data_IF_989166092367
#
_entry.id   IF_989166092367
#
_cell.length_a   1.000
_cell.length_b   1.000
_cell.length_c   1.000
_cell.angle_alpha   90.00
_cell.angle_beta   90.00
_cell.angle_gamma   90.00
#
_symmetry.space_group_name_H-M   'P 1'
#
loop_
_entity.id
_entity.type
_entity.pdbx_description
1 polymer ?
#
# COMPACT_ATOMS: atom_id res chain seq x y z
N UNK A 1 -32.56 10.25 -1.10
CA UNK A 1 -32.83 9.99 -2.59
C UNK A 1 -31.32 9.88 -2.97
N UNK A 2 -30.49 10.44 -2.59
CA UNK A 2 -28.63 11.12 -3.28
C UNK A 2 -27.59 10.12 -3.21
N UNK A 3 -28.08 9.10 -2.28
CA UNK A 3 -26.84 8.06 -2.16
C UNK A 3 -26.66 6.75 -3.02
N UNK A 4 -27.40 7.08 -4.20
CA UNK A 4 -27.20 5.83 -5.35
C UNK A 4 -26.18 6.35 -6.52
N UNK A 5 -25.21 7.32 -6.38
CA UNK A 5 -24.16 7.25 -7.56
C UNK A 5 -23.23 7.90 -7.23
N UNK A 6 -22.58 6.77 -6.22
CA UNK A 6 -21.23 7.12 -6.17
C UNK A 6 -20.39 5.70 -6.19
N UNK A 7 -20.76 4.95 -6.66
CA UNK A 7 -20.17 3.82 -7.01
C UNK A 7 -20.81 3.09 -8.46
N UNK A 8 -19.66 4.17 -9.41
CA UNK A 8 -19.47 3.12 -10.65
C UNK A 8 -18.51 2.36 -10.63
N UNK A 9 -19.21 1.35 -10.19
CA UNK A 9 -18.44 0.26 -9.81
C UNK A 9 -17.81 -0.22 -11.26
N UNK A 10 -16.75 -0.14 -11.92
CA UNK A 10 -15.69 -0.78 -13.08
C UNK A 10 -15.92 -2.19 -12.59
N UNK A 11 -16.97 -2.69 -13.40
CA UNK A 11 -17.21 -4.37 -13.04
C UNK A 11 -15.74 -4.76 -13.73
N UNK A 12 -15.56 -5.73 -13.39
CA UNK A 12 -13.97 -6.97 -13.58
C UNK A 12 -13.65 -6.94 -15.04
N UNK A 13 -13.32 -6.72 -15.65
CA UNK A 13 -13.20 -7.13 -17.29
C UNK A 13 -12.97 -8.48 -17.24
N UNK A 14 -13.28 -9.05 -18.47
CA UNK A 14 -13.58 -10.03 -18.88
C UNK A 14 -11.74 -10.99 -18.59
N UNK A 15 -10.78 -10.34 -19.18
CA UNK A 15 -9.48 -11.04 -19.18
C UNK A 15 -9.66 -11.47 -17.74
N UNK A 16 -9.53 -10.79 -16.55
CA UNK A 16 -9.03 -10.66 -15.41
C UNK A 16 -9.80 -11.35 -14.85
N UNK A 17 -10.81 -11.55 -15.14
CA UNK A 17 -11.97 -12.84 -14.54
C UNK A 17 -11.38 -14.27 -15.33
N UNK A 18 -11.05 -14.43 -16.37
CA UNK A 18 -10.77 -15.20 -16.97
C UNK A 18 -9.07 -15.77 -16.19
N UNK A 19 -8.01 -14.87 -15.89
CA UNK A 19 -6.85 -15.31 -16.02
C UNK A 19 -7.03 -15.74 -14.41
N UNK A 20 -7.91 -15.40 -13.72
CA UNK A 20 -8.22 -15.69 -12.32
C UNK A 20 -8.78 -17.44 -12.16
N UNK A 21 -9.78 -17.43 -13.20
CA UNK A 21 -10.48 -18.79 -13.97
C UNK A 21 -9.13 -19.74 -13.45
N UNK A 22 -8.66 -19.20 -14.61
CA UNK A 22 -7.43 -20.69 -15.24
C UNK A 22 -6.85 -21.36 -14.03
N UNK A 23 -5.96 -19.91 -12.89
CA UNK A 23 -5.09 -20.11 -11.98
C UNK A 23 -5.79 -21.03 -10.92
N UNK A 24 -7.39 -20.87 -10.70
CA UNK A 24 -7.78 -21.94 -9.78
C UNK A 24 -8.27 -23.00 -10.22
N UNK A 25 -9.06 -23.19 -11.69
CA UNK A 25 -9.54 -24.53 -12.08
C UNK A 25 -8.07 -25.46 -12.74
N UNK A 26 -6.75 -24.90 -12.88
CA UNK A 26 -5.71 -25.77 -13.08
C UNK A 26 -5.03 -25.94 -11.73
N UNK A 27 -5.30 -25.88 -10.27
CA UNK A 27 -4.67 -25.85 -9.31
C UNK A 27 -3.95 -25.36 -8.52
N UNK A 28 -3.12 -24.23 -9.78
CA UNK A 28 -2.10 -23.50 -9.75
C UNK A 28 -1.84 -22.81 -8.38
N UNK A 29 -3.30 -22.26 -7.89
CA UNK A 29 -3.17 -21.19 -6.83
C UNK A 29 -4.05 -21.74 -5.87
N UNK A 30 -4.20 -22.17 -4.03
CA UNK A 30 -5.39 -22.85 -3.36
C UNK A 30 -6.32 -21.84 -3.61
N UNK A 31 -6.12 -20.40 -3.80
CA UNK A 31 -7.08 -19.19 -3.73
C UNK A 31 -6.61 -17.82 -4.21
N UNK A 32 -7.28 -17.12 -4.45
CA UNK A 32 -7.05 -15.67 -4.80
C UNK A 32 -7.33 -14.72 -4.45
N UNK A 33 -6.62 -14.00 -3.88
CA UNK A 33 -6.89 -12.29 -2.47
C UNK A 33 -7.24 -11.50 -3.16
N UNK A 34 -8.42 -10.63 -3.16
CA UNK A 34 -8.71 -9.91 -4.40
C UNK A 34 -9.68 -8.75 -3.33
N UNK A 35 -10.71 -8.13 -4.14
CA UNK A 35 -11.72 -7.41 -3.32
C UNK A 35 -12.77 -8.11 -4.07
N UNK A 36 -13.82 -8.37 -2.93
CA UNK A 36 -15.16 -8.64 -3.05
C UNK A 36 -16.12 -7.63 -2.91
N UNK A 37 -16.80 -7.43 -4.10
CA UNK A 37 -18.36 -6.79 -3.89
C UNK A 37 -19.23 -7.05 -3.38
N UNK A 38 -20.17 -7.03 -2.20
CA UNK A 38 -21.14 -7.68 -1.34
C UNK A 38 -22.15 -6.84 -0.84
N UNK A 39 -23.57 -6.36 -1.36
CA UNK A 39 -24.25 -5.61 -1.15
C UNK A 39 -24.42 -4.51 -0.83
N UNK A 40 -23.47 -3.83 -1.40
CA UNK A 40 -22.50 -2.58 -1.82
C UNK A 40 -21.56 -1.94 -1.16
N UNK A 41 -21.24 -3.14 -0.61
CA UNK A 41 -19.62 -3.01 0.18
C UNK A 41 -18.77 -3.75 -0.15
N UNK A 42 -17.67 -3.37 -0.28
CA UNK A 42 -16.35 -3.87 -0.87
C UNK A 42 -15.35 -4.18 0.08
N UNK A 43 -14.49 -5.31 0.16
CA UNK A 43 -13.63 -5.90 1.19
C UNK A 43 -12.65 -6.86 0.90
N UNK A 44 -11.72 -6.82 1.14
CA UNK A 44 -10.75 -8.33 0.88
C UNK A 44 -11.54 -9.73 1.06
N UNK A 45 -11.08 -9.76 -0.23
CA UNK A 45 -11.69 -11.45 -0.19
C UNK A 45 -10.97 -12.43 -0.70
N UNK A 46 -10.53 -13.81 0.30
CA UNK A 46 -9.86 -14.98 -0.65
C UNK A 46 -11.19 -15.67 -1.41
N UNK A 47 -10.88 -15.97 -2.52
CA UNK A 47 -11.76 -16.44 -3.54
C UNK A 47 -10.89 -17.53 -3.72
N UNK A 48 -11.55 -18.45 -3.88
CA UNK A 48 -11.56 -20.42 -3.76
C UNK A 48 -12.28 -21.27 -4.86
N UNK A 49 -13.29 -20.69 -5.29
CA UNK A 49 -13.87 -21.09 -6.42
C UNK A 49 -14.06 -20.21 -7.46
N UNK A 50 -14.54 -20.29 -8.24
CA UNK A 50 -14.90 -20.07 -9.65
C UNK A 50 -16.31 -19.06 -9.67
N UNK A 51 -17.08 -19.62 -9.18
CA UNK A 51 -18.58 -19.21 -9.00
C UNK A 51 -18.71 -17.78 -7.90
N UNK A 52 -17.28 -17.40 -7.31
CA UNK A 52 -17.26 -16.65 -6.21
C UNK A 52 -17.22 -14.94 -7.32
N UNK A 53 -16.28 -15.42 -8.47
CA UNK A 53 -15.77 -14.14 -8.85
C UNK A 53 -16.87 -13.54 -9.79
N UNK A 54 -17.84 -13.64 -9.86
CA UNK A 54 -18.88 -12.73 -10.14
C UNK A 54 -18.82 -11.51 -9.05
N UNK A 55 -18.54 -11.31 -7.78
CA UNK A 55 -18.57 -10.19 -6.86
C UNK A 55 -16.67 -9.83 -6.84
N UNK A 56 -15.99 -10.19 -7.05
CA UNK A 56 -14.81 -9.64 -7.58
C UNK A 56 -14.77 -8.25 -8.27
N UNK A 57 -14.05 -7.52 -7.75
CA UNK A 57 -13.85 -5.90 -7.92
C UNK A 57 -12.33 -5.54 -8.22
N UNK A 58 -11.83 -4.29 -8.85
CA UNK A 58 -10.62 -4.27 -9.00
C UNK A 58 -10.11 -2.70 -7.92
N UNK A 59 -11.68 -2.21 -7.07
CA UNK A 59 -11.24 -1.27 -6.11
C UNK A 59 -11.18 0.00 -6.89
N UNK A 60 -10.65 1.08 -5.88
CA UNK A 60 -9.91 2.54 -6.66
C UNK A 60 -9.81 2.80 -8.25
N UNK A 61 -10.32 3.50 -8.72
CA UNK A 61 -10.50 3.98 -9.98
C UNK A 61 -10.31 5.13 -10.04
N UNK A 62 -10.97 6.14 -9.73
CA UNK A 62 -10.63 7.71 -10.31
C UNK A 62 -9.97 8.09 -8.93
N UNK A 63 -10.34 7.78 -7.56
CA UNK A 63 -9.69 8.47 -6.48
C UNK A 63 -9.38 7.13 -5.70
N UNK A 64 -8.01 7.59 -4.46
CA UNK A 64 -7.67 7.05 -4.16
C UNK A 64 -8.43 6.85 -2.33
N UNK A 65 -8.82 5.60 -1.92
CA UNK A 65 -9.10 5.42 -0.78
C UNK A 65 -10.75 4.78 -0.55
N UNK A 66 -11.24 5.07 -1.77
CA UNK A 66 -12.89 4.42 -1.59
C UNK A 66 -12.74 3.59 -1.77
N UNK A 67 -12.14 2.11 -2.20
CA UNK A 67 -12.13 0.94 -1.90
C UNK A 67 -10.77 0.51 -1.90
N UNK A 68 -9.69 0.78 -1.17
CA UNK A 68 -8.39 -0.11 -1.22
C UNK A 68 -8.26 -0.48 0.33
N UNK A 69 -7.32 -1.67 0.22
CA UNK A 69 -7.29 -2.62 1.20
C UNK A 69 -5.72 -2.95 1.02
N UNK A 70 -4.63 -3.32 2.24
CA UNK A 70 -3.33 -3.69 2.43
C UNK A 70 -3.45 -5.39 1.95
N UNK A 71 -3.91 -5.63 0.50
CA UNK A 71 -3.75 -6.59 0.29
C UNK A 71 -2.56 -7.88 0.37
N UNK A 72 -1.48 -6.95 0.55
CA UNK A 72 -0.04 -7.62 1.07
C UNK A 72 -0.06 -7.97 2.10
N UNK A 73 -0.78 -7.03 3.16
CA UNK A 73 -0.93 -7.47 4.79
C UNK A 73 -1.62 -8.72 5.27
N UNK A 74 -2.76 -8.81 4.19
CA UNK A 74 -3.19 -10.18 4.71
C UNK A 74 -2.91 -11.17 3.76
N UNK A 75 -1.92 -11.54 2.75
CA UNK A 75 -1.36 -12.43 1.83
C UNK A 75 -0.57 -12.79 2.67
N UNK A 76 0.42 -12.27 3.68
CA UNK A 76 1.62 -12.61 5.00
C UNK A 76 0.73 -13.15 5.87
N UNK A 77 -0.72 -12.54 6.39
CA UNK A 77 -1.14 -13.58 7.45
C UNK A 77 -1.83 -15.11 6.84
N UNK A 78 -2.09 -14.95 5.23
CA UNK A 78 -2.60 -16.26 4.91
C UNK A 78 -1.06 -17.36 5.05
N UNK A 79 -0.72 -16.69 4.14
CA UNK A 79 0.79 -17.48 4.11
C UNK A 79 1.31 -18.01 5.03
N UNK A 80 1.72 -17.05 6.09
CA UNK A 80 2.26 -17.83 7.48
C UNK A 80 1.76 -19.23 7.86
N UNK A 81 0.03 -18.66 8.10
CA UNK A 81 -1.20 -19.89 8.32
C UNK A 81 -0.55 -21.43 7.98
N UNK A 82 -0.93 -21.03 5.63
CA UNK A 82 -1.20 -22.18 4.87
C UNK A 82 0.96 -22.16 4.18
N UNK A 83 1.52 -22.14 4.59
CA UNK A 83 2.81 -22.38 3.84
C UNK A 83 3.27 -22.57 2.78
N UNK A 84 2.94 -24.44 2.68
CA UNK A 84 2.39 -25.26 1.56
C UNK A 84 2.15 -24.80 0.52
N UNK A 85 1.00 -24.27 0.46
CA UNK A 85 -0.03 -23.61 -0.43
C UNK A 85 0.86 -21.95 -1.14
N UNK A 86 0.08 -22.10 -2.38
CA UNK A 86 -0.12 -20.85 -3.64
C UNK A 86 -1.03 -20.13 -3.43
N UNK A 87 -0.58 -18.58 -3.15
CA UNK A 87 -1.90 -17.54 -3.87
C UNK A 87 -1.85 -17.23 -4.95
N UNK A 88 -2.87 -16.67 -5.06
CA UNK A 88 -2.95 -15.82 -6.46
C UNK A 88 -3.33 -14.21 -5.33
N UNK A 89 -2.92 -13.18 -6.19
CA UNK A 89 -3.18 -11.93 -5.16
C UNK A 89 -3.38 -10.68 -6.56
N UNK A 90 -4.61 -9.65 -6.31
CA UNK A 90 -4.54 -8.65 -6.80
C UNK A 90 -3.61 -8.10 -6.97
N UNK A 91 -2.52 -7.53 -7.75
CA UNK A 91 -2.01 -6.69 -7.37
C UNK A 91 -2.08 -5.38 -8.63
N UNK A 92 -1.88 -3.64 -8.04
CA UNK A 92 -1.44 -2.92 -8.83
C UNK A 92 0.10 -2.17 -8.39
N UNK A 93 0.66 -1.39 -9.23
CA UNK A 93 2.14 -1.04 -9.88
C UNK A 93 2.27 -0.70 -7.86
N UNK A 94 2.08 -0.21 -6.57
CA UNK A 94 2.47 -0.03 -5.69
C UNK A 94 2.56 -1.72 -4.89
N UNK A 95 1.65 -2.67 -5.01
CA UNK A 95 1.47 -3.58 -4.54
C UNK A 95 2.25 -4.57 -5.08
N UNK A 96 2.52 -4.41 -6.35
CA UNK A 96 3.30 -5.13 -7.20
C UNK A 96 4.79 -5.02 -5.87
N UNK A 97 5.45 -3.71 -5.88
CA UNK A 97 6.77 -2.92 -5.13
C UNK A 97 6.34 -3.57 -4.32
N UNK A 98 5.60 -3.58 -3.38
CA UNK A 98 5.27 -4.10 -1.96
C UNK A 98 5.29 -5.71 -1.95
N UNK A 99 5.34 -6.44 -3.19
CA UNK A 99 5.52 -8.05 -3.12
C UNK A 99 6.98 -8.05 -2.93
N UNK A 100 7.66 -7.30 -4.03
CA UNK A 100 9.30 -7.64 -4.32
C UNK A 100 9.83 -7.19 -2.89
N UNK A 101 9.17 -6.05 -2.45
CA UNK A 101 9.62 -5.39 -1.00
C UNK A 101 9.17 -6.56 0.11
N UNK A 102 8.52 -7.18 0.59
CA UNK A 102 8.37 -7.95 1.41
C UNK A 102 9.33 -9.36 1.19
N UNK A 103 9.45 -9.81 -0.14
CA UNK A 103 10.74 -10.61 -0.62
C UNK A 103 11.72 -10.71 -0.05
N UNK A 104 12.17 -9.68 -0.62
CA UNK A 104 13.62 -8.86 -0.58
C UNK A 104 13.94 -9.08 1.75
N UNK A 105 13.01 -9.09 2.15
CA UNK A 105 12.66 -8.36 3.72
C UNK A 105 12.50 -9.91 4.27
N UNK A 106 12.21 -11.18 2.86
CA UNK A 106 11.87 -12.86 3.64
C UNK A 106 10.63 -12.98 4.17
N UNK A 107 9.79 -11.96 3.95
CA UNK A 107 8.05 -12.27 4.86
C UNK A 107 7.37 -12.84 3.64
N UNK A 108 7.43 -13.19 2.57
CA UNK A 108 7.53 -13.88 1.73
C UNK A 108 8.00 -14.78 0.40
N UNK A 109 7.41 -15.70 0.20
CA UNK A 109 8.62 -16.90 -0.47
C UNK A 109 7.74 -16.55 -2.16
N UNK A 110 8.19 -15.49 -2.66
CA UNK A 110 8.05 -15.42 -4.16
C UNK A 110 7.65 -16.85 -5.03
N UNK A 111 7.98 -17.99 -4.42
CA UNK A 111 7.47 -19.26 -5.41
C UNK A 111 5.91 -19.29 -5.30
N UNK A 112 5.62 -18.89 -4.11
CA UNK A 112 4.16 -19.42 -3.29
C UNK A 112 2.89 -17.93 -3.46
N UNK A 113 3.32 -17.07 -4.28
CA UNK A 113 2.69 -15.86 -4.66
C UNK A 113 2.89 -15.87 -6.24
N UNK A 114 1.02 -15.46 -6.80
CA UNK A 114 1.69 -15.67 -8.22
C UNK A 114 0.74 -14.09 -8.36
N UNK A 115 1.05 -12.94 -8.90
CA UNK A 115 0.54 -11.94 -8.66
C UNK A 115 -0.06 -11.47 -10.11
N UNK A 116 -1.37 -11.23 -10.07
CA UNK A 116 -2.74 -10.49 -10.96
C UNK A 116 -2.35 -9.14 -11.16
N UNK A 117 -2.01 -8.98 -12.36
CA UNK A 117 -1.56 -7.43 -12.25
C UNK A 117 -2.46 -6.51 -13.29
N UNK A 118 -3.11 -5.60 -12.47
CA UNK A 118 -3.97 -4.27 -13.26
C UNK A 118 -3.31 -2.87 -12.86
N UNK A 119 -3.14 -2.47 -13.97
CA UNK A 119 -2.81 -1.04 -14.37
C UNK A 119 -3.69 0.03 -13.64
N UNK A 120 -3.12 1.13 -12.98
CA UNK A 120 -4.15 2.29 -13.02
C UNK A 120 -4.04 3.04 -13.91
N UNK A 121 -5.40 3.71 -13.76
CA UNK A 121 -5.90 4.30 -14.72
C UNK A 121 -5.04 6.02 -14.67
N UNK A 122 -5.05 6.74 -15.49
CA UNK A 122 -3.85 8.28 -15.58
C UNK A 122 -5.08 8.66 -14.47
N UNK A 123 -6.37 9.08 -14.14
CA UNK A 123 -6.62 10.06 -13.48
C UNK A 123 -6.69 9.51 -11.88
N UNK A 124 -6.04 8.35 -11.43
CA UNK A 124 -5.81 7.58 -9.99
C UNK A 124 -3.88 7.68 -9.79
N UNK A 125 -4.11 7.32 -10.99
CA UNK A 125 -2.10 7.96 -10.94
C UNK A 125 -1.78 9.26 -10.58
N UNK A 126 -2.29 10.41 -11.64
CA UNK A 126 -2.25 11.42 -11.20
C UNK A 126 -2.83 12.32 -9.91
N UNK A 127 -4.10 11.66 -8.97
CA UNK A 127 -4.58 11.96 -7.50
C UNK A 127 -3.12 10.92 -6.75
N UNK A 128 -2.64 10.35 -7.19
CA UNK A 128 -1.38 9.44 -6.38
C UNK A 128 -0.51 9.96 -6.18
N UNK A 129 -0.06 10.85 -7.36
CA UNK A 129 1.26 11.43 -8.02
C UNK A 129 2.57 9.90 -8.06
N UNK A 130 1.87 9.28 -8.83
CA UNK A 130 2.52 7.78 -8.92
C UNK A 130 3.64 7.90 -9.97
N UNK A 131 4.91 7.18 -9.39
CA UNK A 131 6.20 7.48 -10.46
C UNK A 131 5.38 5.71 -11.13
N UNK A 132 5.27 5.08 -10.70
CA UNK A 132 4.75 3.93 -11.58
C UNK A 132 3.79 3.10 -11.47
N UNK A 133 2.35 3.38 -11.98
CA UNK A 133 1.02 3.32 -11.88
C UNK A 133 0.38 1.81 -12.30
N UNK A 134 1.53 0.90 -12.49
CA UNK A 134 1.08 -0.12 -12.90
C UNK A 134 2.49 -1.35 -12.89
N UNK A 135 2.08 -2.68 -12.48
CA UNK A 135 3.03 -3.78 -12.25
C UNK A 135 3.81 -3.79 -14.08
N UNK A 136 4.70 -4.58 -13.33
CA UNK A 136 5.31 -5.25 -14.79
C UNK A 136 4.95 -6.05 -15.92
N UNK A 137 3.88 -6.73 -15.74
CA UNK A 137 2.64 -7.06 -16.10
C UNK A 137 1.55 -6.84 -15.94
N UNK A 138 1.04 -6.69 -16.78
CA UNK A 138 -0.74 -6.34 -16.65
C UNK A 138 -1.80 -7.16 -17.11
N UNK A 139 -2.74 -7.56 -16.80
CA UNK A 139 -3.63 -8.51 -17.49
C UNK A 139 -4.75 -7.94 -17.92
N UNK A 140 -4.63 -6.48 -17.07
CA UNK A 140 -5.85 -5.29 -17.53
C UNK A 140 -5.61 -4.11 -17.29
N UNK A 141 -6.07 -2.86 -18.04
CA UNK A 141 -6.10 -1.90 -17.82
C UNK A 141 -4.86 -1.31 -18.67
N UNK A 142 -4.60 0.12 -19.03
CA UNK A 142 -3.87 0.77 -19.85
C UNK A 142 -2.55 1.35 -18.82
N UNK A 143 -1.54 0.79 -19.15
CA UNK A 143 -0.07 1.68 -18.33
C UNK A 143 -0.09 3.13 -18.58
N UNK A 144 -0.37 4.14 -17.23
CA UNK A 144 -0.48 5.35 -17.71
C UNK A 144 0.97 5.34 -17.23
N UNK A 145 0.99 7.35 -17.38
CA UNK A 145 2.17 7.67 -17.81
C UNK A 145 2.77 8.03 -16.16
N UNK A 146 3.86 7.80 -15.79
CA UNK A 146 4.31 8.45 -14.63
C UNK A 146 4.04 9.91 -14.28
N UNK A 147 3.87 10.23 -13.14
CA UNK A 147 3.43 11.45 -12.74
C UNK A 147 4.36 12.28 -11.73
N UNK A 148 4.36 13.89 -12.17
CA UNK A 148 5.19 14.20 -11.40
C UNK A 148 4.98 14.56 -9.86
N UNK A 149 5.82 14.43 -8.47
CA UNK A 149 5.44 14.44 -7.42
C UNK A 149 5.29 15.88 -6.88
N UNK A 150 4.48 16.96 -7.25
CA UNK A 150 4.37 17.98 -6.85
C UNK A 150 3.92 18.35 -5.43
N UNK A 151 3.88 17.61 -4.64
CA UNK A 151 3.38 17.32 -3.29
C UNK A 151 4.69 17.30 -2.54
N UNK A 152 5.72 16.69 -2.81
CA UNK A 152 7.19 16.55 -2.52
C UNK A 152 7.83 18.00 -2.84
N UNK A 153 7.71 18.27 -4.57
CA UNK A 153 8.25 19.47 -4.84
C UNK A 153 7.65 21.10 -4.36
N UNK A 154 6.86 20.90 -3.38
CA UNK A 154 6.02 22.27 -2.82
C UNK A 154 6.85 22.42 -1.17
N UNK A 155 7.09 20.66 -0.61
CA UNK A 155 7.58 21.16 0.23
C UNK A 155 9.20 21.26 0.60
N UNK A 156 9.84 20.79 -0.53
CA UNK A 156 11.19 21.38 -1.08
C UNK A 156 11.39 22.51 -1.26
N UNK A 157 10.55 23.38 -1.63
CA UNK A 157 10.91 24.78 -1.97
C UNK A 157 10.65 25.36 -0.65
N UNK A 158 10.34 25.11 0.11
CA UNK A 158 9.79 25.76 1.76
C UNK A 158 11.57 25.96 2.49
N UNK A 159 11.46 27.25 3.48
CA UNK A 159 12.78 27.27 3.64
C UNK A 159 12.78 25.89 4.99
N UNK A 160 14.33 25.41 5.65
CA UNK A 160 13.83 24.69 6.74
C UNK A 160 13.42 24.73 7.83
N UNK A 161 12.83 26.14 8.37
CA UNK A 161 12.46 26.40 9.47
C UNK A 161 11.05 26.39 8.99
N UNK A 162 10.60 27.03 8.59
CA UNK A 162 9.31 26.74 7.31
C UNK A 162 8.60 25.30 7.39
N UNK A 163 9.12 24.44 6.76
CA UNK A 163 9.21 23.09 6.83
C UNK A 163 9.01 22.18 8.07
N UNK A 164 9.71 22.28 9.07
CA UNK A 164 10.09 22.20 10.16
C UNK A 164 8.57 22.74 11.23
N UNK A 165 8.31 23.81 10.95
CA UNK A 165 7.52 24.15 11.13
C UNK A 165 5.79 23.40 10.99
N UNK A 166 5.81 23.75 9.57
CA UNK A 166 4.82 23.10 8.78
C UNK A 166 4.85 21.33 9.39
N UNK A 167 5.92 20.17 9.48
CA UNK A 167 5.73 19.31 10.26
C UNK A 167 5.30 18.88 11.87
N UNK A 168 5.53 19.83 12.44
CA UNK A 168 5.17 20.10 13.76
C UNK A 168 3.65 20.73 13.62
N UNK A 169 3.28 21.55 13.27
CA UNK A 169 1.74 21.51 13.30
C UNK A 169 1.30 20.83 12.44
N UNK A 170 1.24 19.95 11.51
CA UNK A 170 0.77 18.93 11.62
C UNK A 170 0.77 17.20 12.20
N UNK A 171 1.69 17.59 12.93
CA UNK A 171 1.87 16.31 14.28
C UNK A 171 1.21 16.48 15.27
N UNK A 172 0.66 17.60 15.49
CA UNK A 172 -0.13 18.23 16.72
C UNK A 172 -1.54 17.47 16.12
N UNK A 173 -1.79 17.31 15.24
CA UNK A 173 -3.06 16.94 14.93
C UNK A 173 -3.37 15.42 15.06
N UNK A 174 -2.21 14.69 15.51
CA UNK A 174 -2.03 13.26 15.73
C UNK A 174 -2.58 12.81 16.85
N UNK A 175 -3.81 11.68 17.42
CA UNK A 175 -4.86 11.39 17.84
C UNK A 175 -3.98 9.67 18.19
N UNK A 176 -2.85 9.90 18.38
CA UNK A 176 -2.30 7.82 18.12
C UNK A 176 -2.80 7.16 18.22
N UNK A 177 -4.13 6.83 16.52
CA UNK A 177 -5.08 6.10 16.87
C UNK A 177 -4.21 4.99 16.19
N UNK A 178 -2.95 4.86 15.88
CA UNK A 178 -2.05 3.58 15.15
C UNK A 178 -2.73 3.54 13.74
N UNK A 179 -3.78 4.32 13.12
CA UNK A 179 -4.40 3.79 12.02
C UNK A 179 -3.52 3.55 10.96
N UNK A 180 -2.41 4.49 10.85
CA UNK A 180 -1.34 4.49 9.75
C UNK A 180 0.03 3.69 10.01
N UNK A 181 -0.23 2.91 10.73
CA UNK A 181 0.77 2.06 11.16
C UNK A 181 0.22 0.73 10.95
N UNK A 182 -1.34 0.01 11.20
CA UNK A 182 -2.06 -1.28 11.19
C UNK A 182 -2.62 -1.10 9.86
N UNK A 183 -2.77 -0.18 9.27
CA UNK A 183 -3.05 -0.48 7.18
C UNK A 183 -1.76 -0.77 6.59
N UNK A 184 -0.68 -0.51 7.10
CA UNK A 184 0.42 -0.77 6.33
C UNK A 184 0.63 -1.60 5.77
N UNK A 185 0.97 -2.33 4.69
CA UNK A 185 1.28 -3.68 4.41
C UNK A 185 2.42 -3.67 4.58
N UNK A 186 3.72 -2.87 4.58
CA UNK A 186 5.09 -2.92 5.20
C UNK A 186 5.31 -2.79 6.78
N UNK A 187 4.40 -2.70 7.68
CA UNK A 187 4.67 -2.84 9.18
C UNK A 187 4.28 -4.45 9.66
N UNK A 188 4.92 -5.07 9.44
CA UNK A 188 5.43 -6.49 9.86
C UNK A 188 6.44 -6.57 10.56
N UNK A 189 6.58 -5.78 11.72
CA UNK A 189 7.48 -6.11 13.15
C UNK A 189 6.74 -6.84 13.98
N UNK A 190 6.73 -8.02 14.65
CA UNK A 190 6.28 -8.51 15.90
C UNK A 190 6.20 -7.31 16.94
N UNK A 191 7.38 -6.37 17.52
CA UNK A 191 7.42 -5.92 18.15
C UNK A 191 7.70 -4.25 17.59
N UNK A 192 7.03 -3.16 17.89
CA UNK A 192 7.00 -1.71 17.61
C UNK A 192 7.25 -0.86 18.42
N UNK A 193 8.41 -0.26 18.11
CA UNK A 193 9.13 1.06 19.07
C UNK A 193 8.39 1.73 19.15
N UNK A 194 7.21 2.43 18.29
CA UNK A 194 6.21 3.42 18.60
C UNK A 194 5.09 3.03 19.80
N UNK A 195 5.00 1.52 19.94
CA UNK A 195 3.78 1.00 21.12
C UNK A 195 4.62 0.40 22.16
N UNK A 196 5.99 1.26 22.12
CA UNK A 196 6.37 0.56 23.57
C UNK A 196 6.61 1.99 24.36
N UNK A 197 6.09 1.89 25.68
CA UNK A 197 5.43 2.47 27.00
C UNK A 197 7.26 3.69 27.03
N UNK A 198 8.26 2.56 26.95
CA UNK A 198 9.42 3.66 26.52
C UNK A 198 10.06 4.73 26.11
N UNK A 199 9.53 4.49 24.77
CA UNK A 199 9.54 5.97 23.62
C UNK A 199 8.61 6.42 23.43
N UNK A 200 6.98 5.99 23.93
CA UNK A 200 5.89 6.77 23.45
C UNK A 200 4.64 6.01 24.69
N UNK A 201 4.74 7.34 25.73
CA UNK A 201 3.78 7.47 26.58
C UNK A 201 2.50 6.99 26.28
N UNK A 202 1.59 6.03 26.87
CA UNK A 202 0.61 5.48 26.71
C UNK A 202 -0.72 6.97 27.19
N UNK A 203 -1.56 7.07 26.58
CA UNK A 203 -2.66 8.00 26.94
C UNK A 203 -2.50 9.45 26.53
N UNK A 204 -1.00 9.83 26.11
CA UNK A 204 -0.61 11.03 26.04
C UNK A 204 -1.11 11.29 24.79
N UNK A 205 -1.93 12.52 24.28
CA UNK A 205 -2.50 13.02 23.00
C UNK A 205 -2.31 14.39 22.90
N UNK A 206 -1.59 15.01 22.25
CA UNK A 206 -0.83 14.07 20.95
C UNK A 206 0.54 13.91 21.52
N UNK A 207 1.07 12.29 20.57
CA UNK A 207 2.35 11.59 21.22
C UNK A 207 3.46 12.51 20.85
N UNK A 208 4.16 12.36 21.90
CA UNK A 208 5.95 13.09 21.73
C UNK A 208 6.09 13.65 20.81
N UNK A 209 6.52 14.37 20.25
CA UNK A 209 6.63 15.19 18.80
C UNK A 209 8.04 15.94 19.20
N UNK A 210 8.69 15.53 18.01
CA UNK A 210 8.29 15.19 16.49
C UNK A 210 8.72 13.62 16.70
N UNK A 211 9.20 12.59 17.94
CA UNK A 211 9.63 11.59 18.50
C UNK A 211 8.89 10.18 17.27
N UNK A 212 7.09 10.34 18.00
CA UNK A 212 6.11 9.34 17.73
C UNK A 212 6.27 9.24 15.71
N UNK A 213 6.58 10.47 15.07
CA UNK A 213 5.85 10.40 13.59
C UNK A 213 7.90 10.48 12.84
N UNK A 214 8.80 10.90 13.59
CA UNK A 214 10.27 10.79 13.10
C UNK A 214 10.97 9.24 13.15
N UNK A 215 10.21 8.20 14.32
CA UNK A 215 10.36 7.45 14.33
C UNK A 215 10.02 6.36 13.30
N UNK A 216 8.21 6.46 12.93
CA UNK A 216 7.60 6.14 11.99
C UNK A 216 8.75 6.41 10.45
N UNK A 217 8.88 7.49 10.01
CA UNK A 217 9.35 7.85 8.83
C UNK A 217 10.65 6.98 8.86
N UNK A 218 11.74 7.13 9.95
CA UNK A 218 12.84 6.34 10.09
C UNK A 218 12.62 4.66 9.76
N UNK A 219 11.47 3.93 10.81
CA UNK A 219 11.72 2.73 10.25
C UNK A 219 10.46 2.32 8.60
N UNK A 220 9.89 3.54 8.22
CA UNK A 220 9.50 3.48 7.07
C UNK A 220 10.87 3.33 5.49
N UNK A 221 11.88 3.79 5.94
CA UNK A 221 13.30 4.21 5.04
C UNK A 221 13.50 2.86 4.75
N UNK A 222 13.41 2.33 3.52
CA UNK A 222 13.39 1.11 2.57
C UNK A 222 12.78 0.20 2.54
N UNK A 223 11.79 0.53 2.96
CA UNK A 223 10.15 0.14 3.55
C UNK A 223 8.98 0.78 2.49
N UNK A 224 9.04 1.69 2.47
CA UNK A 224 7.44 2.73 2.10
C UNK A 224 7.85 2.56 0.52
N UNK A 225 7.02 1.64 0.01
CA UNK A 225 6.21 1.50 -0.93
C UNK A 225 5.54 2.69 -1.93
N UNK A 226 4.78 3.67 -1.54
CA UNK A 226 4.27 5.09 -1.49
C UNK A 226 3.25 4.39 -2.30
N UNK A 227 1.99 3.42 -1.35
CA UNK A 227 1.19 2.85 -1.39
C UNK A 227 0.22 4.27 -1.02
N UNK A 228 0.33 4.85 -0.20
CA UNK A 228 -0.88 6.22 0.02
C UNK A 228 -2.19 5.41 1.76
N UNK A 229 -1.80 4.35 1.89
CA UNK A 229 -2.93 3.88 2.92
C UNK A 229 -2.81 4.31 3.99
N UNK A 230 -2.08 5.14 4.45
CA UNK A 230 -1.43 5.21 5.82
C UNK A 230 -1.92 7.26 5.78
N UNK A 231 -2.15 7.03 4.63
CA UNK A 231 -3.04 9.16 4.33
C UNK A 231 -4.40 8.53 4.64
N UNK A 232 -4.60 7.54 3.94
CA UNK A 232 -6.84 6.99 3.97
C UNK A 232 -6.95 6.90 5.42
N UNK A 233 -5.99 6.13 5.93
CA UNK A 233 -6.49 5.90 7.36
C UNK A 233 -6.14 6.87 8.87
N UNK A 234 -5.94 7.70 8.31
CA UNK A 234 -5.44 8.96 8.92
C UNK A 234 -6.81 9.91 9.51
N UNK A 235 -7.13 9.65 10.31
CA UNK A 235 -8.61 10.60 11.04
C UNK A 235 -8.78 11.95 10.51
N UNK A 236 -7.11 12.48 11.20
CA UNK A 236 -6.48 14.11 11.37
C UNK A 236 -6.39 14.76 10.13
N UNK A 237 -6.37 13.80 9.31
CA UNK A 237 -5.76 14.39 7.36
C UNK A 237 -4.11 14.41 7.44
N UNK A 238 -3.21 13.97 8.51
CA UNK A 238 -1.88 14.00 8.24
C UNK A 238 -1.25 13.41 7.41
N UNK A 239 -0.51 14.24 6.47
CA UNK A 239 -0.09 14.01 5.01
C UNK A 239 1.11 13.21 5.01
N UNK A 240 0.73 11.84 6.03
CA UNK A 240 1.98 11.03 5.82
C UNK A 240 2.64 10.31 4.63
N UNK A 241 1.83 10.50 3.84
CA UNK A 241 2.44 9.75 2.64
C UNK A 241 3.59 10.80 2.35
N UNK A 242 3.36 12.34 2.10
CA UNK A 242 4.19 13.05 1.69
C UNK A 242 5.47 13.11 2.55
N UNK A 243 5.36 13.00 3.67
CA UNK A 243 6.05 12.70 4.29
C UNK A 243 7.31 11.13 3.90
N UNK A 244 6.64 10.45 3.62
CA UNK A 244 7.89 9.18 3.20
C UNK A 244 7.97 9.05 2.07
N UNK A 245 6.91 9.57 1.03
CA UNK A 245 7.54 10.36 -0.02
C UNK A 245 8.78 11.09 -0.14
N UNK A 246 8.98 12.11 1.21
CA UNK A 246 9.95 12.62 0.89
C UNK A 246 11.63 12.01 1.42
N UNK A 247 10.97 11.02 2.10
CA UNK A 247 12.35 10.19 2.94
C UNK A 247 12.78 9.34 1.74
N UNK A 248 11.51 8.53 0.98
CA UNK A 248 12.76 7.83 -0.44
C UNK A 248 12.75 8.66 -0.94
N UNK A 249 12.73 9.89 -1.17
CA UNK A 249 13.55 10.62 -2.16
C UNK A 249 14.69 11.01 -2.11
N UNK A 250 14.84 11.15 -0.63
CA UNK A 250 16.31 11.52 0.29
C UNK A 250 17.20 9.91 -0.14
N UNK A 251 16.38 8.91 -0.03
CA UNK A 251 17.52 7.62 0.34
C UNK A 251 17.73 7.42 -1.47
N UNK A 252 16.50 7.77 -2.38
CA UNK A 252 16.84 7.55 -3.58
C UNK A 252 18.39 8.42 -4.30
N UNK A 253 17.98 9.54 -3.86
CA UNK A 253 19.21 10.15 -3.99
C UNK A 253 20.62 9.85 -3.45
N UNK A 254 21.15 9.22 -2.37
CA UNK A 254 21.70 9.35 -1.43
C UNK A 254 22.52 7.73 -1.91
N UNK A 255 21.49 6.67 -1.98
CA UNK A 255 21.63 5.27 -2.22
C UNK A 255 21.20 4.69 -3.49
N UNK A 256 20.67 5.72 -4.48
CA UNK A 256 20.27 4.80 -5.71
C UNK A 256 19.02 4.03 -5.53
N UNK A 257 18.17 3.67 -4.30
CA UNK A 257 17.47 2.74 -4.11
C UNK A 257 15.96 3.53 -3.74
N UNK A 258 14.63 2.48 -4.26
CA UNK A 258 13.70 3.00 -4.15
C UNK A 258 12.73 1.07 -3.93
N UNK A 259 12.22 1.00 -2.51
CA UNK A 259 11.61 -0.06 -2.38
C UNK A 259 10.86 -0.51 -3.58
N UNK A 260 11.21 -1.83 -3.56
CA UNK A 260 10.44 -3.02 -4.91
C UNK A 260 10.40 -2.43 -6.18
N UNK A 261 11.43 -1.13 -6.60
CA UNK A 261 11.45 -0.92 -7.96
C UNK A 261 12.86 -1.89 -8.45
N UNK A 262 13.53 -2.25 -7.55
CA UNK A 262 14.04 -3.68 -8.25
C UNK A 262 14.71 -4.36 -7.18
N UNK A 263 15.31 -5.87 -7.26
CA UNK A 263 15.50 -6.97 -6.14
C UNK A 263 16.27 -6.50 -5.36
N UNK A 264 17.15 -5.34 -5.45
CA UNK A 264 17.99 -4.79 -4.65
C UNK A 264 17.41 -4.90 -3.02
N UNK A 265 18.32 -5.30 -2.45
CA UNK A 265 17.99 -5.32 -0.94
C UNK A 265 18.03 -3.49 -0.09
N UNK A 266 17.43 -2.92 0.59
CA UNK A 266 17.60 -1.53 1.14
C UNK A 266 18.88 -2.09 2.03
N UNK A 267 19.38 -0.08 1.77
CA UNK A 267 20.89 0.04 2.16
C UNK A 267 20.61 -0.83 4.06
N UNK A 268 19.43 -0.49 4.28
CA UNK A 268 19.14 -0.32 5.81
C UNK A 268 18.72 -2.16 6.48
N UNK A 269 18.73 -2.75 5.09
CA UNK A 269 18.74 -4.57 5.59
C UNK A 269 20.07 -5.03 5.79
N UNK A 270 20.90 -4.13 6.38
CA UNK A 270 22.38 -5.21 6.72
C UNK A 270 22.75 -5.54 8.16
N UNK A 271 21.41 -4.94 9.21
CA UNK A 271 21.79 -5.50 10.05
C UNK A 271 20.77 -6.71 10.93
#
# INVERSE_FOLDING_TARGET
TKLKSRYDKKIMSDNLKSKVTDLLSSGQIKGFLGLRSNEGHIGPYLFTNEAELDHLVIGDWQRPGDSRYPLNKFLIQIACKYPEDTFGVLVRGCDERGLKTLYTWNQLNPAKVVPVGIACPQELADACECLKPYPDECVDGQKATACEQKTVSSIDALSNADRFALWIKEFTKCIKCYGCRDVCPMCFCNECSVGSDDLIHTGHIPPEMPIFHLTRAVHMIGRCIDCGLCNEACPADIPLRTLYKKVADIIDKEFQYRPGYSDQKSPLNVL
#
